data_IF_237541486930
#
_entry.id   IF_237541486930
#
_cell.length_a   1.000
_cell.length_b   1.000
_cell.length_c   1.000
_cell.angle_alpha   90.00
_cell.angle_beta   90.00
_cell.angle_gamma   90.00
#
_symmetry.space_group_name_H-M   'P 1'
#
loop_
_entity.id
_entity.type
_entity.pdbx_description
1 polymer ?
#
# COMPACT_ATOMS: atom_id res chain seq x y z
N UNK A 1 -45.31 10.61 65.70
CA UNK A 1 -44.79 10.10 64.89
C UNK A 1 -44.85 10.91 63.94
N UNK A 2 -43.46 11.16 63.68
CA UNK A 2 -43.77 11.80 61.65
C UNK A 2 -43.64 10.48 61.39
N UNK A 3 -44.50 10.53 59.94
CA UNK A 3 -44.29 10.05 58.80
C UNK A 3 -43.52 10.70 57.89
N UNK A 4 -42.48 10.00 57.62
CA UNK A 4 -41.43 10.11 56.91
C UNK A 4 -41.94 9.41 54.88
N UNK A 5 -42.99 10.50 54.43
CA UNK A 5 -42.79 9.73 52.72
C UNK A 5 -41.48 9.34 52.55
N UNK A 6 -40.77 8.50 52.19
CA UNK A 6 -39.37 7.88 50.91
C UNK A 6 -39.99 7.48 49.88
N UNK A 7 -39.31 8.03 48.91
CA UNK A 7 -39.19 6.92 47.63
C UNK A 7 -38.17 6.24 47.88
N UNK A 8 -38.22 5.00 47.19
CA UNK A 8 -37.07 4.06 46.94
C UNK A 8 -36.33 4.33 45.61
N UNK A 9 -35.53 4.20 45.87
CA UNK A 9 -34.11 4.88 44.61
C UNK A 9 -34.23 3.80 43.54
N UNK A 10 -34.90 2.15 43.74
CA UNK A 10 -34.39 1.48 42.84
C UNK A 10 -36.10 1.03 42.43
N UNK A 11 -36.89 1.20 42.82
CA UNK A 11 -38.47 0.98 42.23
C UNK A 11 -38.97 2.42 41.65
N UNK A 12 -38.94 3.43 42.23
CA UNK A 12 -39.73 5.04 42.50
C UNK A 12 -41.01 5.02 43.25
N UNK A 13 -41.31 3.99 43.84
CA UNK A 13 -41.97 3.58 44.98
C UNK A 13 -41.94 4.71 46.11
N UNK A 14 -43.24 5.57 46.22
CA UNK A 14 -43.24 6.41 47.61
C UNK A 14 -44.00 5.73 48.68
N UNK A 15 -43.08 5.28 49.75
CA UNK A 15 -43.59 4.91 51.26
C UNK A 15 -43.55 5.95 52.37
N UNK A 16 -43.75 5.56 53.71
CA UNK A 16 -43.77 6.30 54.61
C UNK A 16 -42.32 6.37 55.36
N UNK A 17 -41.84 4.64 55.28
CA UNK A 17 -40.03 4.72 55.90
C UNK A 17 -39.18 4.42 54.76
N UNK A 18 -38.00 5.48 54.79
CA UNK A 18 -36.81 5.10 53.81
C UNK A 18 -35.95 4.27 54.66
N UNK A 19 -36.11 2.84 53.66
CA UNK A 19 -35.17 1.72 53.35
C UNK A 19 -34.91 1.94 52.13
N UNK A 20 -33.54 1.39 51.44
CA UNK A 20 -33.30 0.42 50.42
C UNK A 20 -34.31 -0.59 50.47
N UNK A 21 -34.51 -0.84 48.96
CA UNK A 21 -35.56 -1.83 48.87
C UNK A 21 -34.79 -3.15 49.46
N UNK A 22 -35.14 -3.71 50.59
CA UNK A 22 -34.00 -4.92 50.67
C UNK A 22 -35.08 -6.54 49.95
N UNK A 23 -34.25 -6.87 49.46
CA UNK A 23 -34.05 -8.27 49.08
C UNK A 23 -33.43 -8.94 49.67
N UNK A 24 -33.61 -9.53 50.76
CA UNK A 24 -32.86 -10.06 51.15
C UNK A 24 -32.65 -12.17 50.91
N UNK A 25 -33.74 -12.80 50.17
CA UNK A 25 -33.85 -13.69 49.61
C UNK A 25 -33.60 -13.68 48.09
N UNK A 26 -33.65 -12.70 47.62
CA UNK A 26 -32.90 -12.32 45.83
C UNK A 26 -34.00 -13.12 45.25
N UNK A 27 -35.68 -13.34 45.38
CA UNK A 27 -36.61 -13.23 44.71
C UNK A 27 -37.12 -12.21 43.91
N UNK A 28 -36.17 -11.07 43.63
CA UNK A 28 -37.03 -10.04 42.91
C UNK A 28 -38.40 -9.22 43.07
N UNK A 29 -38.39 -9.19 44.84
CA UNK A 29 -39.46 -8.87 45.48
C UNK A 29 -38.79 -8.27 46.54
N UNK A 30 -39.41 -6.89 47.13
CA UNK A 30 -38.60 -6.53 48.33
C UNK A 30 -39.67 -6.93 49.58
N UNK A 31 -38.72 -7.06 50.28
CA UNK A 31 -39.03 -7.66 51.62
C UNK A 31 -39.97 -6.88 52.38
N UNK A 32 -39.49 -5.34 52.53
CA UNK A 32 -40.43 -4.69 53.29
C UNK A 32 -41.99 -4.28 52.46
N UNK A 33 -41.79 -4.21 51.16
CA UNK A 33 -43.20 -3.33 50.47
C UNK A 33 -43.75 -4.13 49.29
N UNK A 34 -42.88 -5.26 48.82
CA UNK A 34 -43.92 -6.37 48.33
C UNK A 34 -43.15 -5.85 46.75
N UNK A 35 -43.22 -4.45 46.58
CA UNK A 35 -42.88 -4.05 45.14
C UNK A 35 -41.59 -4.85 44.44
N UNK A 36 -41.55 -5.41 42.89
CA UNK A 36 -40.73 -5.74 42.30
C UNK A 36 -39.49 -4.88 42.10
N UNK A 37 -38.50 -5.49 42.77
CA UNK A 37 -36.85 -4.89 42.56
C UNK A 37 -36.53 -5.40 41.29
N UNK A 38 -35.66 -4.30 40.41
CA UNK A 38 -35.53 -4.35 39.03
C UNK A 38 -33.99 -3.73 39.01
N UNK A 39 -33.33 -4.31 38.16
CA UNK A 39 -32.07 -3.47 38.27
C UNK A 39 -32.05 -3.31 36.42
N UNK A 40 -31.26 -1.86 36.42
CA UNK A 40 -31.09 -1.50 35.21
C UNK A 40 -29.64 -2.09 34.72
N UNK A 41 -30.00 -2.70 33.70
CA UNK A 41 -28.75 -3.57 32.70
C UNK A 41 -28.22 -2.35 31.71
N UNK A 42 -26.94 -1.62 31.84
CA UNK A 42 -26.70 -0.88 30.13
C UNK A 42 -25.58 -1.57 29.72
N UNK A 43 -26.22 -1.95 28.00
CA UNK A 43 -24.80 -2.41 27.07
C UNK A 43 -24.41 -1.15 26.17
N UNK A 44 -23.09 -0.60 26.37
CA UNK A 44 -22.97 0.31 26.28
C UNK A 44 -21.33 0.04 25.20
N UNK A 45 -21.73 0.03 24.02
CA UNK A 45 -20.86 0.40 22.97
C UNK A 45 -20.42 2.07 22.20
N UNK A 46 -20.77 2.47 22.81
CA UNK A 46 -20.77 3.98 22.37
C UNK A 46 -19.39 4.48 23.07
N UNK A 47 -19.08 3.86 24.21
CA UNK A 47 -17.78 4.67 25.01
C UNK A 47 -16.72 4.22 24.26
N UNK A 48 -16.77 2.94 23.87
CA UNK A 48 -15.51 2.46 22.98
C UNK A 48 -15.56 2.74 21.44
N UNK A 49 -17.04 3.89 21.19
CA UNK A 49 -16.68 4.46 19.53
C UNK A 49 -17.44 3.24 18.63
N UNK A 50 -18.19 2.12 19.41
CA UNK A 50 -19.11 1.74 18.73
C UNK A 50 -20.30 1.84 18.70
N UNK A 51 -21.36 1.51 18.04
CA UNK A 51 -22.62 1.41 17.88
C UNK A 51 -23.49 -0.40 17.72
N UNK A 52 -24.58 -0.24 18.70
CA UNK A 52 -25.67 -1.41 18.53
C UNK A 52 -26.63 -0.90 17.68
N UNK A 53 -27.40 -1.34 16.95
CA UNK A 53 -28.67 -0.95 15.83
C UNK A 53 -28.70 0.54 15.84
N UNK A 54 -27.29 1.31 15.69
CA UNK A 54 -27.51 2.42 14.86
C UNK A 54 -27.16 3.50 16.92
N UNK A 55 -27.06 2.61 17.37
CA UNK A 55 -27.13 3.65 19.17
C UNK A 55 -25.68 3.40 19.91
N UNK A 56 -25.44 4.29 20.33
CA UNK A 56 -24.81 4.18 21.25
C UNK A 56 -24.52 2.90 22.21
N UNK A 57 -25.70 3.06 22.82
CA UNK A 57 -26.20 1.56 24.08
C UNK A 57 -27.81 1.44 23.73
N UNK A 58 -27.93 0.41 24.96
CA UNK A 58 -29.13 -0.55 25.10
C UNK A 58 -29.36 -0.47 26.22
N UNK A 59 -30.53 -0.09 26.66
CA UNK A 59 -31.05 -0.72 28.39
C UNK A 59 -32.20 -1.64 28.62
N UNK A 60 -31.61 -2.46 29.49
CA UNK A 60 -33.12 -3.20 29.77
C UNK A 60 -32.96 -3.13 31.18
N UNK A 61 -34.14 -4.13 31.93
CA UNK A 61 -34.41 -4.24 33.47
C UNK A 61 -34.51 -5.83 33.86
N UNK A 62 -33.51 -6.20 34.62
CA UNK A 62 -33.50 -7.91 34.91
C UNK A 62 -33.52 -7.69 36.92
N UNK A 63 -33.97 -9.00 37.36
CA UNK A 63 -34.31 -9.34 39.10
C UNK A 63 -32.91 -9.34 38.99
N UNK A 64 -32.38 -8.98 40.63
CA UNK A 64 -31.65 -9.66 40.98
C UNK A 64 -31.04 -10.86 40.78
N UNK A 65 -29.55 -11.05 41.37
CA UNK A 65 -29.29 -12.22 41.16
C UNK A 65 -29.51 -13.33 39.91
N UNK A 66 -29.78 -12.74 38.74
CA UNK A 66 -29.94 -12.93 37.53
C UNK A 66 -28.91 -13.23 36.98
N UNK A 67 -28.69 -14.08 35.87
CA UNK A 67 -27.34 -13.61 34.93
C UNK A 67 -27.66 -13.25 33.44
N UNK A 68 -27.16 -12.00 32.93
CA UNK A 68 -27.45 -11.25 32.34
C UNK A 68 -27.11 -12.09 30.34
N UNK A 69 -28.33 -11.61 29.65
CA UNK A 69 -28.69 -12.29 28.24
C UNK A 69 -28.15 -10.81 27.68
N UNK A 70 -26.72 -11.28 26.57
CA UNK A 70 -26.19 -10.15 25.58
C UNK A 70 -27.61 -10.00 24.96
N UNK A 71 -27.33 -8.90 24.46
CA UNK A 71 -28.61 -8.09 23.16
C UNK A 71 -28.05 -9.22 21.61
N UNK A 72 -29.50 -9.88 21.25
CA UNK A 72 -29.07 -10.23 19.76
C UNK A 72 -28.42 -9.87 18.86
N UNK A 73 -28.20 -8.40 18.85
CA UNK A 73 -27.67 -7.61 17.64
C UNK A 73 -25.98 -7.71 18.02
N UNK A 74 -25.09 -7.50 17.44
CA UNK A 74 -23.76 -7.30 17.41
C UNK A 74 -23.19 -5.93 17.40
N UNK A 75 -22.66 -5.17 18.36
CA UNK A 75 -22.29 -4.19 18.22
C UNK A 75 -20.83 -3.78 17.19
N UNK A 76 -21.12 -2.70 16.55
CA UNK A 76 -19.88 -2.76 14.75
C UNK A 76 -19.47 -1.48 15.72
N UNK A 77 -18.06 -1.19 14.87
CA UNK A 77 -17.17 -0.48 14.84
C UNK A 77 -16.65 -0.78 13.50
N UNK A 78 -16.36 0.70 12.86
CA UNK A 78 -15.38 0.73 11.74
C UNK A 78 -14.14 0.34 11.62
N UNK A 79 -13.49 -0.49 11.43
CA UNK A 79 -12.19 -1.19 11.08
C UNK A 79 -11.51 -2.01 12.21
N UNK A 80 -13.28 -2.23 12.99
CA UNK A 80 -12.38 -2.90 14.33
C UNK A 80 -13.92 -4.27 14.40
N UNK A 81 -13.34 -5.49 15.17
CA UNK A 81 -13.60 -7.07 15.22
C UNK A 81 -14.45 -6.40 17.00
N UNK A 82 -15.72 -6.54 17.06
CA UNK A 82 -16.24 -7.11 18.25
C UNK A 82 -15.89 -8.31 19.19
N UNK A 83 -15.04 -7.98 20.61
CA UNK A 83 -14.40 -8.88 21.25
C UNK A 83 -15.86 -9.18 22.35
N UNK A 84 -16.48 -8.62 22.77
CA UNK A 84 -17.28 -9.66 23.71
C UNK A 84 -17.78 -8.11 24.52
N UNK A 85 -18.55 -8.10 25.73
CA UNK A 85 -19.52 -7.26 26.43
C UNK A 85 -18.64 -7.44 27.84
N UNK A 86 -17.96 -6.26 28.69
CA UNK A 86 -16.77 -6.62 29.17
C UNK A 86 -17.49 -5.12 30.21
N UNK A 87 -17.01 -6.00 32.13
CA UNK A 87 -17.76 -4.84 33.33
C UNK A 87 -16.75 -3.94 33.50
N UNK A 88 -15.49 -3.34 32.40
CA UNK A 88 -14.89 -2.36 32.20
C UNK A 88 -14.93 -2.01 30.46
N UNK A 89 -14.33 -0.64 30.70
CA UNK A 89 -14.09 -0.28 29.28
C UNK A 89 -13.03 -0.49 28.80
N UNK A 90 -11.45 -1.10 29.40
CA UNK A 90 -10.70 -1.60 29.05
C UNK A 90 -10.66 -2.75 29.70
N UNK A 91 -9.77 -4.36 29.25
CA UNK A 91 -9.85 -5.14 30.61
C UNK A 91 -11.52 -5.18 31.60
N UNK A 92 -11.57 -5.77 33.02
CA UNK A 92 -12.48 -6.58 33.22
C UNK A 92 -12.97 -8.01 33.03
N UNK A 93 -14.20 -8.24 33.79
CA UNK A 93 -14.50 -9.18 33.34
C UNK A 93 -15.24 -9.44 32.02
N UNK A 94 -15.91 -10.95 31.75
CA UNK A 94 -16.46 -11.13 30.26
C UNK A 94 -18.14 -11.05 31.38
N UNK A 95 -18.71 -10.64 30.74
CA UNK A 95 -20.38 -10.64 31.10
C UNK A 95 -20.96 -11.81 31.50
N UNK A 96 -20.66 -12.74 30.74
CA UNK A 96 -21.43 -14.33 30.69
C UNK A 96 -20.89 -14.82 32.51
N UNK A 97 -19.74 -14.29 32.89
CA UNK A 97 -19.25 -14.90 34.10
C UNK A 97 -19.67 -14.21 35.68
N UNK A 98 -20.73 -12.94 35.09
CA UNK A 98 -21.33 -12.12 36.31
C UNK A 98 -22.72 -12.47 36.29
N UNK A 99 -22.93 -12.48 38.25
CA UNK A 99 -24.04 -12.36 38.59
C UNK A 99 -24.76 -11.16 39.04
N UNK A 100 -25.67 -10.50 38.62
CA UNK A 100 -26.63 -8.76 38.90
C UNK A 100 -26.76 -9.03 40.11
N UNK A 101 -26.03 -8.36 40.75
CA UNK A 101 -26.77 -7.77 41.94
C UNK A 101 -27.18 -6.29 42.55
N UNK A 102 -26.20 -5.50 41.41
CA UNK A 102 -26.23 -4.27 41.42
C UNK A 102 -26.73 -3.64 39.52
N UNK A 103 -27.48 -2.51 39.62
CA UNK A 103 -27.61 -2.01 38.35
C UNK A 103 -26.05 -2.21 37.59
N UNK A 104 -25.85 -2.39 36.45
CA UNK A 104 -24.95 -2.35 35.81
C UNK A 104 -24.55 -2.11 34.25
N UNK A 105 -23.10 -1.57 34.15
CA UNK A 105 -22.96 -1.10 32.74
C UNK A 105 -21.91 -2.49 31.98
N UNK A 106 -22.11 -2.80 30.88
CA UNK A 106 -21.26 -3.42 30.34
C UNK A 106 -20.48 -2.76 29.35
N UNK A 107 -19.41 -2.66 29.02
CA UNK A 107 -18.57 -1.99 27.41
C UNK A 107 -18.49 -3.15 26.92
N UNK A 108 -18.83 -3.03 25.34
CA UNK A 108 -18.64 -3.39 24.15
C UNK A 108 -16.60 -2.86 24.05
N UNK A 109 -16.02 -3.96 24.02
CA UNK A 109 -14.65 -4.39 23.71
C UNK A 109 -14.42 -4.40 22.40
N UNK A 110 -13.47 -3.84 21.23
CA UNK A 110 -13.03 -4.34 20.00
C UNK A 110 -11.60 -4.41 20.27
N UNK A 111 -11.28 -5.42 19.11
CA UNK A 111 -9.71 -4.99 18.88
C UNK A 111 -10.10 -4.66 17.19
N UNK A 112 -9.16 -3.69 16.93
CA UNK A 112 -8.35 -2.84 15.59
C UNK A 112 -7.95 -4.15 14.33
N UNK A 113 -8.75 -4.44 13.39
CA UNK A 113 -8.38 -5.42 12.66
C UNK A 113 -7.22 -5.10 11.76
N UNK A 114 -6.80 -6.08 11.16
CA UNK A 114 -5.75 -5.86 10.34
C UNK A 114 -5.40 -6.58 8.67
N UNK A 115 -5.12 -5.90 8.09
CA UNK A 115 -5.18 -5.44 6.49
C UNK A 115 -3.57 -5.69 5.95
N UNK A 116 -3.75 -6.86 4.77
CA UNK A 116 -1.92 -6.37 4.11
C UNK A 116 -2.37 -5.32 3.09
N UNK A 117 -1.15 -4.85 3.21
CA UNK A 117 -0.43 -3.63 2.44
C UNK A 117 0.46 -4.46 1.27
N UNK A 118 0.30 -4.34 0.31
CA UNK A 118 1.11 -4.41 -1.17
C UNK A 118 1.85 -3.34 -1.46
N UNK A 119 2.59 -3.32 -1.20
CA UNK A 119 3.57 -2.25 -2.12
C UNK A 119 4.05 -2.36 -3.23
N UNK A 120 3.74 -1.75 -4.48
CA UNK A 120 4.36 -2.25 -5.78
C UNK A 120 5.35 -1.51 -6.00
N UNK A 121 6.07 -2.01 -6.55
CA UNK A 121 8.12 -1.36 -6.84
C UNK A 121 7.70 -0.69 -8.66
N UNK A 122 6.61 -1.08 -9.17
CA UNK A 122 6.17 -0.91 -10.33
C UNK A 122 7.74 -1.26 -11.23
N UNK A 123 8.24 -2.25 -11.28
CA UNK A 123 9.10 -2.88 -11.52
C UNK A 123 8.59 -4.52 -11.62
N UNK A 124 7.21 -5.02 -11.83
CA UNK A 124 6.63 -5.95 -11.67
C UNK A 124 6.77 -7.31 -10.17
N UNK A 125 7.65 -6.34 -9.38
CA UNK A 125 7.85 -6.82 -8.28
C UNK A 125 6.95 -5.96 -7.17
N UNK A 126 6.84 -6.59 -6.08
CA UNK A 126 6.12 -6.31 -4.74
C UNK A 126 6.67 -6.49 -3.21
N UNK A 127 6.13 -5.85 -2.31
CA UNK A 127 6.52 -6.12 -0.85
C UNK A 127 4.91 -6.50 -0.27
N UNK A 128 5.07 -6.95 0.97
CA UNK A 128 3.94 -7.02 1.55
C UNK A 128 4.00 -6.57 3.18
N UNK A 129 3.32 -5.25 3.64
CA UNK A 129 3.31 -5.19 5.46
C UNK A 129 2.04 -6.02 5.98
N UNK A 130 2.13 -5.67 7.24
CA UNK A 130 0.79 -6.23 7.84
C UNK A 130 0.43 -4.49 8.81
N UNK A 131 -0.44 -4.26 8.23
CA UNK A 131 -0.84 -2.83 8.66
C UNK A 131 -2.54 -2.82 9.90
N UNK A 132 -2.51 -2.15 10.99
CA UNK A 132 -3.24 -2.31 11.87
C UNK A 132 -4.44 -1.07 11.71
N UNK A 133 -5.27 -1.38 11.43
CA UNK A 133 -6.26 0.09 11.56
C UNK A 133 -6.18 0.75 12.90
N UNK A 134 -6.44 2.20 12.10
CA UNK A 134 -6.19 3.28 13.33
C UNK A 134 -4.48 3.62 13.63
N UNK A 135 -3.69 2.22 13.09
CA UNK A 135 -1.99 2.83 13.41
C UNK A 135 -1.76 3.70 12.21
N UNK A 136 -0.82 4.58 12.66
CA UNK A 136 0.71 4.81 11.60
C UNK A 136 0.42 4.18 10.52
N UNK A 137 0.43 4.36 9.51
CA UNK A 137 1.68 3.62 8.15
C UNK A 137 3.05 3.55 8.69
N UNK A 138 2.94 2.09 8.07
CA UNK A 138 4.24 0.99 8.46
C UNK A 138 4.62 1.21 6.79
N UNK A 139 5.39 1.71 6.53
CA UNK A 139 5.98 2.25 5.38
C UNK A 139 7.18 1.01 5.09
N UNK A 140 7.81 0.01 3.77
CA UNK A 140 9.02 -0.63 4.02
C UNK A 140 10.12 0.27 3.47
N UNK A 141 11.13 -0.45 3.75
CA UNK A 141 12.73 0.42 3.01
C UNK A 141 12.29 0.91 1.44
N UNK A 142 12.79 2.38 1.50
CA UNK A 142 12.95 3.15 0.16
C UNK A 142 13.35 1.79 -0.59
N UNK A 143 12.82 1.72 -2.06
CA UNK A 143 13.76 0.94 -3.09
C UNK A 143 14.45 1.77 -3.73
N UNK A 144 15.19 0.46 -4.33
CA UNK A 144 15.86 0.95 -5.29
C UNK A 144 15.90 0.73 -6.44
N UNK A 145 15.99 1.51 -7.70
CA UNK A 145 16.08 1.78 -9.54
C UNK A 145 17.28 2.32 -9.91
N UNK A 146 17.85 1.11 -10.38
CA UNK A 146 18.79 1.70 -11.61
C UNK A 146 18.43 3.17 -12.76
N UNK A 147 19.10 3.95 -12.79
CA UNK A 147 18.97 5.39 -13.21
C UNK A 147 17.44 5.74 -13.09
N UNK A 148 16.64 5.75 -11.77
CA UNK A 148 15.64 6.61 -10.95
C UNK A 148 15.44 6.55 -10.02
N UNK A 149 15.39 7.94 -9.58
CA UNK A 149 14.63 8.52 -8.18
C UNK A 149 14.02 7.96 -7.52
N UNK A 150 13.84 7.69 -6.35
CA UNK A 150 12.63 7.26 -5.76
C UNK A 150 11.77 8.28 -5.06
N UNK A 151 10.22 8.53 -5.54
CA UNK A 151 9.81 9.87 -5.16
C UNK A 151 9.10 9.67 -4.00
N UNK A 152 8.49 8.36 -3.69
CA UNK A 152 7.78 8.12 -2.54
C UNK A 152 6.56 6.96 -3.15
N UNK A 153 5.61 6.49 -2.07
CA UNK A 153 4.56 5.68 -2.01
C UNK A 153 3.08 6.69 -2.71
N UNK A 154 2.61 6.13 -3.27
CA UNK A 154 1.40 7.14 -3.92
C UNK A 154 -0.08 5.65 -4.19
N UNK A 155 -1.12 6.27 -3.73
CA UNK A 155 -2.51 5.41 -3.47
C UNK A 155 -2.86 5.11 -5.47
N UNK A 156 -1.95 5.35 -5.95
CA UNK A 156 -2.24 5.26 -7.94
C UNK A 156 -0.94 4.53 -8.17
N UNK A 157 -0.70 3.93 -8.96
CA UNK A 157 0.28 3.48 -10.42
C UNK A 157 0.71 5.04 -11.27
N UNK A 158 -0.17 5.82 -10.99
CA UNK A 158 0.17 7.02 -11.85
C UNK A 158 -0.85 8.39 -11.12
N UNK A 159 -0.21 9.17 -11.11
CA UNK A 159 -0.76 10.28 -10.02
C UNK A 159 -1.35 9.79 -8.55
N UNK A 160 -2.09 10.43 -8.25
CA UNK A 160 -2.97 10.18 -6.84
C UNK A 160 -2.15 10.53 -5.89
N UNK A 161 -2.34 10.73 -4.50
CA UNK A 161 -1.61 11.05 -3.60
C UNK A 161 -0.46 10.43 -3.06
N UNK A 162 0.22 11.00 -2.58
CA UNK A 162 1.82 10.56 -1.91
C UNK A 162 1.10 10.21 -0.52
N UNK A 163 1.55 9.30 0.02
CA UNK A 163 1.53 8.33 1.47
C UNK A 163 2.96 8.30 2.56
N UNK A 164 2.88 8.84 3.62
CA UNK A 164 4.09 8.79 4.35
C UNK A 164 3.66 8.14 5.59
N UNK A 165 4.90 7.71 6.55
CA UNK A 165 4.63 7.51 7.90
C UNK A 165 3.68 8.41 9.10
N UNK A 166 3.58 9.53 8.73
CA UNK A 166 2.58 10.15 9.62
C UNK A 166 1.33 9.98 9.11
N UNK A 167 1.02 9.04 7.88
CA UNK A 167 -0.80 8.93 7.64
C UNK A 167 -0.85 8.13 8.63
N UNK A 168 -2.46 7.95 9.07
CA UNK A 168 -3.07 6.75 9.52
C UNK A 168 -3.85 5.41 8.89
N UNK A 169 -3.40 4.94 8.60
CA UNK A 169 -4.36 3.49 8.21
C UNK A 169 -5.73 3.49 8.25
N UNK A 170 -6.62 3.68 7.15
CA UNK A 170 -8.12 3.68 7.65
C UNK A 170 -8.77 3.15 6.58
N UNK A 171 -8.19 1.68 5.91
CA UNK A 171 -8.71 1.34 5.10
C UNK A 171 -8.94 0.37 5.74
N UNK A 172 -10.25 -0.28 5.07
CA UNK A 172 -11.20 -1.89 5.97
C UNK A 172 -10.78 -3.15 5.04
N UNK A 173 -9.92 -3.25 4.07
CA UNK A 173 -9.68 -4.06 3.25
C UNK A 173 -8.08 -3.61 2.59
N UNK A 174 -7.95 -5.09 2.47
CA UNK A 174 -6.34 -4.70 1.77
C UNK A 174 -5.71 -3.72 1.09
N UNK A 175 -4.63 -3.04 0.78
CA UNK A 175 -4.75 -2.04 -0.23
C UNK A 175 -3.13 -2.23 -0.95
N UNK A 176 -3.33 -2.12 -2.23
CA UNK A 176 -1.85 -1.63 -2.83
C UNK A 176 -1.48 -0.18 -2.94
N UNK A 177 -0.16 -0.13 -2.40
CA UNK A 177 0.32 1.19 -2.70
C UNK A 177 1.40 1.25 -4.20
N UNK A 178 1.63 2.28 -4.71
CA UNK A 178 2.59 1.89 -5.75
C UNK A 178 3.77 2.77 -5.86
N UNK A 179 5.19 2.43 -5.99
CA UNK A 179 6.21 3.23 -6.11
C UNK A 179 6.20 4.47 -6.92
N UNK A 180 6.37 5.73 -7.27
CA UNK A 180 6.81 6.32 -8.14
C UNK A 180 8.24 6.86 -8.42
N UNK A 181 8.65 6.99 -9.56
CA UNK A 181 10.05 6.87 -10.03
C UNK A 181 10.44 8.26 -10.86
N UNK A 182 11.36 9.26 -10.67
CA UNK A 182 11.83 10.00 -11.78
C UNK A 182 13.12 9.34 -12.89
N UNK A 183 12.76 9.06 -13.56
CA UNK A 183 13.47 8.56 -14.31
C UNK A 183 15.04 9.44 -15.00
N UNK A 184 16.87 8.95 -14.34
CA UNK A 184 17.38 9.81 -14.47
C UNK A 184 17.84 9.55 -16.14
N UNK A 185 17.81 10.36 -16.96
CA UNK A 185 18.13 9.89 -18.25
C UNK A 185 19.52 10.10 -18.19
N UNK A 186 20.27 8.86 -18.37
CA UNK A 186 21.59 8.54 -18.87
C UNK A 186 21.42 8.55 -20.44
N UNK A 187 22.69 9.68 -20.53
CA UNK A 187 23.40 9.19 -22.31
C UNK A 187 24.47 8.73 -21.64
N UNK A 188 24.68 7.56 -22.75
CA UNK A 188 25.72 6.58 -22.79
C UNK A 188 26.14 6.15 -24.40
N UNK A 189 26.83 6.53 -25.31
CA UNK A 189 27.02 5.44 -26.45
C UNK A 189 28.25 5.28 -26.71
N UNK A 190 28.72 4.27 -26.81
CA UNK A 190 30.40 3.50 -27.07
C UNK A 190 30.61 3.43 -28.32
N UNK A 191 31.26 4.13 -29.27
CA UNK A 191 31.77 4.14 -30.36
C UNK A 191 32.79 3.55 -30.51
N UNK A 192 33.46 3.16 -31.75
CA UNK A 192 34.68 2.64 -31.79
C UNK A 192 35.63 3.54 -32.57
N UNK A 193 36.76 3.82 -32.14
CA UNK A 193 37.51 5.25 -32.19
C UNK A 193 38.49 4.33 -33.93
N UNK A 194 38.87 3.23 -33.99
CA UNK A 194 39.54 2.64 -35.23
C UNK A 194 38.99 1.38 -35.77
N UNK A 195 38.67 1.36 -36.84
CA UNK A 195 38.43 0.31 -37.60
C UNK A 195 39.40 -0.53 -38.38
N UNK A 196 40.35 -1.02 -37.91
CA UNK A 196 41.23 -2.08 -38.42
C UNK A 196 40.93 -2.67 -39.73
N UNK A 197 41.40 -2.35 -40.86
CA UNK A 197 41.88 -3.06 -42.23
C UNK A 197 42.60 -3.52 -42.55
N UNK A 198 42.85 -4.73 -42.75
CA UNK A 198 43.85 -5.45 -42.82
C UNK A 198 43.51 -6.38 -44.60
N UNK A 199 44.16 -5.60 -45.39
CA UNK A 199 44.05 -6.08 -46.94
C UNK A 199 45.29 -7.79 -47.00
N UNK A 200 44.59 -8.69 -47.41
CA UNK A 200 45.90 -10.09 -47.34
C UNK A 200 46.64 -9.92 -48.59
N UNK A 201 47.63 -11.34 -49.16
CA UNK A 201 48.55 -11.10 -50.28
C UNK A 201 47.45 -11.42 -51.47
N UNK A 202 46.43 -11.68 -51.57
CA UNK A 202 45.23 -11.92 -52.25
C UNK A 202 44.57 -10.40 -52.96
N UNK A 203 44.51 -9.63 -52.08
CA UNK A 203 44.06 -8.26 -52.50
C UNK A 203 43.09 -8.37 -51.44
N UNK A 204 42.48 -9.14 -50.90
CA UNK A 204 40.97 -9.02 -50.08
C UNK A 204 41.48 -8.40 -48.65
N UNK A 205 39.93 -7.13 -48.57
CA UNK A 205 40.10 -6.56 -47.45
C UNK A 205 39.35 -7.34 -46.16
N UNK A 206 40.01 -7.43 -45.49
CA UNK A 206 39.37 -7.97 -43.76
C UNK A 206 39.14 -6.97 -42.50
N UNK A 207 37.63 -6.97 -41.96
CA UNK A 207 37.68 -5.61 -41.18
C UNK A 207 37.06 -6.48 -40.00
N UNK A 208 37.77 -5.51 -38.99
CA UNK A 208 37.37 -6.20 -37.74
C UNK A 208 35.59 -6.14 -37.29
N UNK A 209 35.25 -6.50 -36.56
CA UNK A 209 34.02 -5.76 -35.82
C UNK A 209 33.81 -4.91 -35.23
N UNK A 210 33.53 -4.39 -35.43
CA UNK A 210 33.21 -2.86 -34.72
C UNK A 210 31.25 -2.54 -34.51
N UNK A 211 31.41 -2.41 -33.22
CA UNK A 211 29.99 -2.12 -32.57
C UNK A 211 29.62 -0.64 -31.93
N UNK A 212 28.47 -0.36 -32.07
CA UNK A 212 28.23 1.03 -31.27
C UNK A 212 27.17 0.30 -30.65
N UNK A 213 27.11 0.66 -29.40
CA UNK A 213 27.12 0.26 -28.47
C UNK A 213 25.99 1.43 -27.19
N UNK A 214 24.97 0.95 -27.44
CA UNK A 214 23.37 2.16 -26.97
C UNK A 214 23.86 1.83 -25.38
N UNK A 215 24.25 2.56 -24.48
CA UNK A 215 23.87 2.08 -23.05
C UNK A 215 22.87 3.03 -22.50
N UNK A 216 22.39 4.14 -23.11
CA UNK A 216 21.30 5.36 -22.63
C UNK A 216 20.50 5.01 -22.34
N UNK A 217 19.35 5.91 -21.39
CA UNK A 217 17.70 4.96 -20.96
C UNK A 217 16.94 5.14 -22.29
N UNK A 218 17.30 6.15 -23.44
CA UNK A 218 16.49 5.80 -24.43
C UNK A 218 16.88 5.57 -25.60
N UNK A 219 16.60 5.66 -26.88
CA UNK A 219 16.94 5.58 -28.31
C UNK A 219 17.71 6.55 -28.98
N UNK A 220 19.11 6.22 -29.59
CA UNK A 220 19.89 6.77 -29.84
C UNK A 220 19.50 6.75 -31.47
N UNK A 221 19.68 7.93 -32.40
CA UNK A 221 19.93 7.85 -33.35
C UNK A 221 21.21 8.21 -34.28
N UNK A 222 21.83 7.35 -34.76
CA UNK A 222 23.15 7.75 -35.85
C UNK A 222 22.57 8.66 -36.73
N UNK A 223 22.62 10.10 -36.88
CA UNK A 223 21.98 10.65 -38.12
C UNK A 223 22.52 10.66 -39.08
N UNK A 224 23.85 10.65 -39.15
CA UNK A 224 25.12 10.93 -40.18
C UNK A 224 26.16 9.79 -39.61
N UNK A 225 26.95 9.20 -40.76
CA UNK A 225 28.45 9.30 -40.68
C UNK A 225 28.90 9.95 -41.61
N UNK A 226 30.17 10.77 -41.61
CA UNK A 226 31.25 11.14 -42.11
C UNK A 226 31.99 9.76 -43.23
N UNK A 227 32.49 10.13 -43.73
CA UNK A 227 33.93 9.26 -44.32
C UNK A 227 35.00 10.32 -45.03
N UNK A 228 35.94 10.11 -45.15
CA UNK A 228 37.09 11.45 -45.82
C UNK A 228 38.12 10.30 -45.98
N UNK A 229 38.47 10.32 -47.25
CA UNK A 229 39.84 9.77 -47.72
C UNK A 229 40.87 10.73 -47.57
N UNK A 230 42.47 10.01 -47.58
CA UNK A 230 43.73 10.98 -47.39
C UNK A 230 44.83 9.83 -48.27
N UNK A 231 45.49 11.18 -48.68
CA UNK A 231 46.76 10.40 -49.52
C UNK A 231 46.17 9.87 -51.14
N UNK A 232 45.33 10.72 -51.30
CA UNK A 232 45.06 10.05 -53.04
C UNK A 232 43.95 8.96 -53.32
N UNK A 233 43.29 8.61 -52.19
CA UNK A 233 42.41 7.24 -51.87
C UNK A 233 41.46 8.32 -52.18
N UNK A 234 40.47 7.22 -52.89
CA UNK A 234 39.11 8.18 -53.10
C UNK A 234 37.78 6.94 -52.82
N UNK A 235 36.50 7.46 -52.56
CA UNK A 235 35.39 6.38 -52.04
C UNK A 235 34.74 6.34 -53.53
N UNK A 236 34.47 4.98 -53.76
CA UNK A 236 33.81 4.50 -54.80
C UNK A 236 32.49 3.96 -54.61
N UNK A 237 31.49 3.85 -55.21
CA UNK A 237 30.37 2.79 -55.07
C UNK A 237 31.04 1.65 -54.56
N UNK A 238 30.01 1.04 -53.46
CA UNK A 238 30.39 -0.49 -52.92
C UNK A 238 30.12 -1.33 -54.21
N UNK A 239 31.41 -2.00 -54.98
CA UNK A 239 30.99 -2.98 -55.86
C UNK A 239 31.52 -4.22 -55.27
N UNK A 240 31.01 -5.18 -55.66
CA UNK A 240 31.67 -6.77 -55.79
C UNK A 240 33.07 -6.95 -56.00
N UNK A 241 33.08 -6.30 -57.19
CA UNK A 241 34.20 -6.51 -58.07
C UNK A 241 34.98 -5.18 -58.31
N UNK A 242 36.39 -5.44 -57.18
CA UNK A 242 37.53 -4.81 -57.48
C UNK A 242 38.35 -4.94 -58.38
N UNK A 243 38.25 -6.56 -58.87
CA UNK A 243 39.40 -6.91 -59.43
C UNK A 243 39.93 -6.83 -61.07
N UNK A 244 39.18 -5.59 -61.51
CA UNK A 244 39.15 -5.45 -62.56
C UNK A 244 39.64 -3.55 -62.99
N UNK A 245 40.00 -3.42 -61.28
CA UNK A 245 40.29 -1.91 -61.44
C UNK A 245 42.35 -2.22 -61.58
N UNK A 246 43.02 -0.87 -61.76
CA UNK A 246 44.24 -0.76 -62.31
C UNK A 246 45.04 -0.58 -60.63
N UNK A 247 46.05 -1.56 -61.21
CA UNK A 247 46.92 -1.54 -59.83
C UNK A 247 47.26 -0.29 -59.26
N UNK A 248 47.38 -0.09 -58.29
CA UNK A 248 47.46 1.36 -57.00
C UNK A 248 46.49 2.36 -57.49
N UNK A 249 45.08 2.16 -57.86
CA UNK A 249 43.74 3.18 -58.38
C UNK A 249 43.66 3.36 -56.81
N UNK A 250 43.91 3.12 -55.87
CA UNK A 250 43.80 3.74 -54.43
C UNK A 250 41.84 4.24 -54.12
N UNK A 251 41.34 3.04 -54.81
CA UNK A 251 39.88 3.08 -54.48
C UNK A 251 39.36 2.07 -53.41
N UNK A 252 38.47 2.96 -52.73
CA UNK A 252 37.58 2.42 -51.41
C UNK A 252 36.00 2.62 -51.66
N UNK A 253 35.46 0.89 -51.55
CA UNK A 253 34.00 1.10 -51.71
C UNK A 253 33.61 0.49 -49.95
N UNK A 254 32.65 1.74 -49.62
CA UNK A 254 32.30 1.41 -48.35
C UNK A 254 31.00 0.78 -47.72
N UNK A 255 30.54 -0.11 -46.94
CA UNK A 255 29.04 -0.42 -46.83
C UNK A 255 28.97 -0.68 -45.47
N UNK A 256 27.97 0.02 -44.76
CA UNK A 256 28.00 -0.18 -43.17
C UNK A 256 26.34 -0.79 -43.16
N UNK A 257 26.18 -1.81 -42.50
CA UNK A 257 24.99 -3.10 -42.39
C UNK A 257 24.84 -3.09 -44.33
N UNK A 258 23.25 -2.74 -45.29
CA UNK A 258 23.02 -2.10 -45.92
C UNK A 258 22.79 -1.35 -46.75
N UNK A 259 23.74 -0.23 -46.04
CA UNK A 259 23.84 0.57 -46.79
C UNK A 259 25.00 0.94 -47.26
N UNK A 260 24.96 1.88 -48.50
CA UNK A 260 26.41 2.07 -49.20
C UNK A 260 26.35 3.26 -49.21
N UNK A 261 28.40 3.24 -48.80
CA UNK A 261 28.01 5.31 -49.20
C UNK A 261 28.88 5.21 -50.65
N UNK A 262 29.03 5.90 -51.13
CA UNK A 262 30.07 6.30 -52.53
C UNK A 262 30.62 7.43 -53.34
N UNK A 263 30.61 8.44 -51.39
CA UNK A 263 31.01 9.85 -51.90
C UNK A 263 31.20 10.19 -50.29
N UNK A 264 31.71 11.39 -50.25
CA UNK A 264 32.07 11.86 -48.95
C UNK A 264 31.01 12.83 -48.55
N UNK A 265 30.07 12.33 -47.28
CA UNK A 265 29.34 12.86 -46.32
C UNK A 265 28.43 12.38 -45.30
N UNK A 266 27.75 13.32 -44.77
CA UNK A 266 26.33 12.85 -43.97
C UNK A 266 25.61 11.74 -44.68
N UNK A 267 25.34 10.50 -44.11
CA UNK A 267 24.46 9.68 -44.10
C UNK A 267 23.35 9.08 -42.80
N UNK A 268 22.60 9.13 -42.57
CA UNK A 268 21.23 8.77 -41.68
C UNK A 268 21.49 6.92 -42.06
N UNK A 269 22.04 5.98 -40.85
CA UNK A 269 22.29 4.74 -41.28
C UNK A 269 21.35 3.75 -40.82
N UNK A 270 21.01 4.16 -39.58
CA UNK A 270 20.17 3.37 -38.48
C UNK A 270 19.78 4.18 -36.90
N UNK A 271 18.79 3.40 -36.59
CA UNK A 271 18.79 4.13 -35.59
C UNK A 271 19.06 2.98 -34.18
N UNK A 272 19.68 2.94 -32.80
CA UNK A 272 20.01 2.45 -31.85
C UNK A 272 18.72 2.09 -30.67
N UNK A 273 17.96 1.39 -30.15
CA UNK A 273 17.29 1.29 -29.17
C UNK A 273 17.81 0.39 -28.10
#
# INVERSE_FOLDING_TARGET
>A
QHKRTKTCSACGDSGEEYADHRDSNADGVCDDCGATVSLTIKWDAGTNGGTIDGKASFSETMKPNSKPTAPGSVPVKTGYTFKGWFTAKTGGSLYSTVTITSSTTFYAQFAANKYTVTWDLGTGQSETTEQTYGEKLLLPKDPERKNAEFLGWFTEATGGTQVTANDTFTETADKTYYAHWEITEVFSVTVPVTLPLVVDESGEVHTGSAEIINASTGTVVVSSVSISTKNGWQLVPYTTDMAHEKVDAKLLGFKINDAQTNKTGDTEIFSLT
#
